data_IF_206514095190
#
_entry.id   IF_206514095190
#
_cell.length_a   1.000
_cell.length_b   1.000
_cell.length_c   1.000
_cell.angle_alpha   90.00
_cell.angle_beta   90.00
_cell.angle_gamma   90.00
#
_symmetry.space_group_name_H-M   'P 1'
#
loop_
_entity.id
_entity.type
_entity.pdbx_description
1 polymer ?
#
# COMPACT_ATOMS: atom_id res chain seq x y z
N UNK A 1 15.36 -13.41 -32.32
CA UNK A 1 14.10 -13.03 -31.22
C UNK A 1 13.20 -12.99 -31.97
N UNK A 2 12.02 -13.57 -31.13
CA UNK A 2 10.82 -14.33 -31.13
C UNK A 2 10.01 -12.96 -31.93
N UNK A 3 8.90 -12.85 -32.64
CA UNK A 3 8.34 -12.04 -33.38
C UNK A 3 6.73 -11.54 -32.10
N UNK A 4 6.46 -10.47 -32.20
CA UNK A 4 5.40 -10.16 -31.23
C UNK A 4 4.56 -11.77 -31.67
N UNK A 5 3.84 -11.91 -32.79
CA UNK A 5 3.44 -12.60 -33.43
C UNK A 5 3.41 -14.16 -32.80
N UNK A 6 4.85 -14.51 -33.02
CA UNK A 6 4.92 -16.13 -32.06
C UNK A 6 5.04 -15.93 -30.68
N UNK A 7 5.24 -15.36 -30.10
CA UNK A 7 4.88 -15.00 -28.80
C UNK A 7 3.72 -15.13 -28.07
N UNK A 8 2.69 -14.58 -29.25
CA UNK A 8 1.27 -14.45 -29.23
C UNK A 8 0.45 -15.67 -29.41
N UNK A 9 1.20 -16.37 -30.79
CA UNK A 9 0.90 -17.62 -30.94
C UNK A 9 1.65 -18.92 -29.90
N UNK A 10 2.65 -18.46 -29.22
CA UNK A 10 2.99 -19.67 -28.40
C UNK A 10 2.13 -19.62 -27.10
N UNK A 11 1.36 -18.22 -26.71
CA UNK A 11 0.94 -18.04 -25.83
C UNK A 11 -0.56 -18.70 -26.11
N UNK A 12 -1.20 -18.75 -26.85
CA UNK A 12 -2.41 -19.26 -26.92
C UNK A 12 -2.39 -20.79 -26.95
N UNK A 13 -1.27 -21.25 -27.26
CA UNK A 13 -0.58 -22.53 -27.58
C UNK A 13 -0.74 -23.22 -26.11
N UNK A 14 0.20 -22.76 -25.28
CA UNK A 14 0.07 -22.69 -23.57
C UNK A 14 -1.15 -22.50 -23.38
N UNK A 15 -2.46 -23.45 -22.94
CA UNK A 15 -3.58 -23.33 -22.47
C UNK A 15 -3.40 -22.14 -21.11
N UNK A 16 -3.50 -20.78 -21.08
CA UNK A 16 -3.15 -19.88 -19.66
C UNK A 16 -4.32 -20.30 -19.07
N UNK A 17 -3.74 -20.93 -17.62
CA UNK A 17 -4.48 -21.13 -16.09
C UNK A 17 -5.17 -20.09 -16.26
N UNK A 18 -6.76 -19.40 -16.37
CA UNK A 18 -7.05 -18.43 -16.05
C UNK A 18 -6.91 -18.39 -14.81
N UNK A 19 -6.45 -16.70 -14.19
CA UNK A 19 -6.17 -15.81 -12.98
C UNK A 19 -7.53 -15.84 -12.64
N UNK A 20 -7.78 -16.24 -11.65
CA UNK A 20 -9.09 -16.37 -11.05
C UNK A 20 -8.93 -14.63 -10.27
N UNK A 21 -9.55 -14.02 -10.39
CA UNK A 21 -10.87 -12.19 -9.94
C UNK A 21 -9.94 -12.60 -8.28
N UNK A 22 -9.99 -13.19 -7.43
CA UNK A 22 -9.54 -13.30 -6.53
C UNK A 22 -7.61 -13.60 -6.18
N UNK A 23 -6.86 -14.06 -7.49
CA UNK A 23 -5.84 -14.10 -7.38
C UNK A 23 -5.27 -12.65 -7.78
N UNK A 24 -5.82 -12.18 -8.43
CA UNK A 24 -6.05 -11.08 -9.18
C UNK A 24 -5.81 -9.74 -7.97
N UNK A 25 -6.83 -9.73 -7.42
CA UNK A 25 -6.74 -9.14 -5.56
C UNK A 25 -5.98 -8.81 -4.84
N UNK A 26 -5.12 -9.97 -4.91
CA UNK A 26 -4.50 -11.02 -3.79
C UNK A 26 -3.14 -10.16 -4.31
N UNK A 27 -3.22 -10.32 -5.48
CA UNK A 27 -1.44 -9.87 -6.10
C UNK A 27 -1.38 -8.23 -5.98
N UNK A 28 -2.69 -7.06 -6.19
CA UNK A 28 -3.08 -5.68 -6.32
C UNK A 28 -2.63 -5.78 -4.62
N UNK A 29 -3.35 -6.44 -3.74
CA UNK A 29 -3.22 -5.79 -2.46
C UNK A 29 -1.68 -6.28 -2.01
N UNK A 30 -0.81 -6.93 -2.50
CA UNK A 30 0.61 -7.47 -2.34
C UNK A 30 1.18 -6.07 -3.12
N UNK A 31 0.92 -5.22 -4.00
CA UNK A 31 1.76 -4.46 -4.50
C UNK A 31 1.25 -3.43 -4.44
N UNK A 32 0.52 -3.16 -3.63
CA UNK A 32 0.01 -2.05 -2.57
C UNK A 32 1.00 -2.02 -1.53
N UNK A 33 0.72 -3.31 -0.63
CA UNK A 33 1.38 -3.26 0.67
C UNK A 33 3.04 -2.82 0.33
N UNK A 34 3.45 -3.34 -0.74
CA UNK A 34 4.79 -3.17 -1.07
C UNK A 34 4.91 -1.54 -1.08
N UNK A 35 4.11 -0.87 -1.94
CA UNK A 35 4.23 0.50 -2.54
C UNK A 35 4.47 1.15 -0.99
N UNK A 36 3.28 0.97 -0.30
CA UNK A 36 3.29 1.89 1.27
C UNK A 36 4.42 1.43 1.68
N UNK A 37 5.28 0.04 1.73
CA UNK A 37 6.70 -0.07 2.58
C UNK A 37 7.40 0.81 2.12
N UNK A 38 7.53 0.86 1.15
CA UNK A 38 8.92 1.79 -0.39
C UNK A 38 8.48 3.74 0.65
N UNK A 39 7.21 3.48 0.42
CA UNK A 39 7.13 5.17 1.00
C UNK A 39 7.45 5.53 2.39
N UNK A 40 7.22 4.49 3.31
CA UNK A 40 7.39 4.79 4.15
C UNK A 40 9.11 4.78 4.34
N UNK A 41 9.94 4.10 3.99
CA UNK A 41 10.90 4.01 3.71
C UNK A 41 11.58 5.22 3.48
N UNK A 42 11.15 6.08 2.55
CA UNK A 42 11.45 6.82 1.29
C UNK A 42 10.81 8.00 2.75
N UNK A 43 9.98 7.92 3.59
CA UNK A 43 9.97 9.53 3.96
C UNK A 43 10.28 9.25 5.43
N UNK A 44 10.77 8.07 5.95
CA UNK A 44 11.24 8.37 6.85
C UNK A 44 12.86 8.48 6.70
N UNK A 45 13.56 7.92 5.85
CA UNK A 45 14.79 8.87 5.05
C UNK A 45 14.69 9.95 4.79
N UNK A 46 14.05 10.84 4.32
CA UNK A 46 14.01 12.20 3.97
C UNK A 46 13.96 12.99 4.90
N UNK A 47 13.19 12.17 6.57
CA UNK A 47 13.00 12.65 7.27
C UNK A 47 14.17 13.05 8.30
N UNK A 48 15.30 11.88 8.01
CA UNK A 48 16.74 11.80 8.99
C UNK A 48 15.87 10.61 9.94
N UNK A 49 14.71 10.26 10.24
CA UNK A 49 14.01 9.03 11.33
C UNK A 49 14.62 7.82 11.30
N UNK A 50 14.59 7.23 12.28
CA UNK A 50 15.91 5.88 12.11
C UNK A 50 14.49 4.83 11.94
N UNK A 51 14.06 3.94 11.10
CA UNK A 51 12.78 3.04 10.70
C UNK A 51 12.55 2.43 12.10
N UNK A 52 13.42 1.90 12.98
CA UNK A 52 13.41 0.76 14.28
C UNK A 52 13.90 1.71 15.22
N UNK A 53 13.82 3.08 15.38
CA UNK A 53 13.38 3.84 16.20
C UNK A 53 12.16 3.92 16.78
N UNK A 54 12.15 5.30 17.97
CA UNK A 54 10.73 4.80 18.34
C UNK A 54 10.20 6.51 18.76
N UNK A 55 10.58 7.04 18.59
CA UNK A 55 10.38 8.50 18.58
C UNK A 55 9.51 9.07 18.21
N UNK A 56 8.25 8.33 16.98
CA UNK A 56 7.27 8.33 16.68
C UNK A 56 5.74 7.95 17.59
N UNK A 57 6.63 6.85 18.55
CA UNK A 57 5.53 6.25 19.62
C UNK A 57 5.05 6.80 20.65
N UNK A 58 4.55 8.00 20.47
CA UNK A 58 4.19 9.12 21.71
C UNK A 58 3.30 8.46 23.17
N UNK A 59 2.80 7.08 22.49
CA UNK A 59 2.00 6.48 23.35
C UNK A 59 2.51 5.30 24.08
N UNK A 60 3.94 5.31 23.69
CA UNK A 60 5.05 4.31 24.70
C UNK A 60 4.53 3.02 24.33
N UNK A 61 3.72 2.45 23.38
CA UNK A 61 3.27 1.18 23.08
C UNK A 61 4.52 -0.07 22.71
N UNK A 62 5.36 0.48 22.45
CA UNK A 62 6.70 -0.12 21.89
C UNK A 62 6.69 -0.57 20.29
N UNK A 63 6.16 0.55 19.82
CA UNK A 63 6.41 0.44 17.80
C UNK A 63 7.17 0.96 17.41
N UNK A 64 7.52 0.19 16.52
CA UNK A 64 8.50 1.26 15.71
C UNK A 64 8.38 2.52 15.11
N UNK A 65 8.96 3.41 14.53
CA UNK A 65 8.14 4.26 13.77
C UNK A 65 8.10 4.11 12.30
N UNK A 66 9.19 2.67 11.94
CA UNK A 66 8.24 2.40 10.70
C UNK A 66 6.75 2.09 10.74
N UNK A 67 6.36 1.15 11.83
CA UNK A 67 5.20 0.44 12.22
C UNK A 67 4.27 1.95 12.47
N UNK A 68 4.44 2.79 13.46
CA UNK A 68 3.70 3.96 13.48
C UNK A 68 3.40 4.62 11.92
N UNK A 69 4.20 5.17 10.88
CA UNK A 69 3.79 5.58 9.65
C UNK A 69 3.16 4.82 8.83
N UNK A 70 3.52 3.54 8.74
CA UNK A 70 2.66 2.36 8.10
C UNK A 70 1.51 2.48 8.46
N UNK A 71 0.78 2.01 9.87
CA UNK A 71 -0.21 2.23 10.01
C UNK A 71 -1.03 3.39 10.30
N UNK A 72 -0.36 4.83 10.01
CA UNK A 72 -1.45 5.89 9.89
C UNK A 72 -1.73 6.09 8.28
N UNK A 73 -0.60 5.24 7.27
CA UNK A 73 -0.48 5.36 5.81
C UNK A 73 -2.02 4.66 5.76
N UNK A 74 -2.15 3.25 5.89
CA UNK A 74 -2.92 2.13 6.35
C UNK A 74 -4.59 2.27 6.85
N UNK A 75 -4.38 3.36 7.83
CA UNK A 75 -5.73 3.89 8.07
C UNK A 75 -6.48 5.34 7.40
N UNK A 76 -5.45 5.75 6.45
CA UNK A 76 -5.79 6.33 5.52
C UNK A 76 -6.40 6.20 4.21
N UNK A 77 -5.59 5.26 3.69
CA UNK A 77 -6.33 3.81 3.16
C UNK A 77 -7.44 3.31 2.94
N UNK A 78 -7.79 2.95 4.10
CA UNK A 78 -9.27 2.51 4.55
C UNK A 78 -9.99 3.68 4.72
N UNK A 79 -9.98 5.03 4.74
CA UNK A 79 -10.93 5.91 5.17
C UNK A 79 -10.97 6.45 3.52
N UNK A 80 -9.89 6.79 3.04
CA UNK A 80 -10.08 6.92 1.39
C UNK A 80 -11.50 6.06 1.09
N UNK A 81 -11.40 4.61 0.92
CA UNK A 81 -12.54 3.74 0.70
C UNK A 81 -13.77 3.64 1.10
N UNK A 82 -13.70 4.84 2.45
CA UNK A 82 -15.07 4.32 3.27
C UNK A 82 -15.20 3.34 3.84
N UNK A 83 -14.01 2.76 4.18
CA UNK A 83 -14.43 1.01 5.27
C UNK A 83 -13.74 1.96 6.44
N UNK A 84 -15.59 1.80 7.35
CA UNK A 84 -15.26 2.13 8.61
C UNK A 84 -14.48 0.38 9.28
N UNK A 85 -13.41 0.89 10.26
CA UNK A 85 -12.56 -0.44 11.03
C UNK A 85 -13.11 -1.35 11.41
N UNK A 86 -13.14 -2.34 10.29
CA UNK A 86 -13.57 -3.79 11.07
C UNK A 86 -14.23 -4.65 9.65
N UNK A 87 -13.95 -4.19 8.77
CA UNK A 87 -14.93 -5.18 7.45
C UNK A 87 -13.32 -6.27 7.56
N UNK A 88 -13.91 -7.14 6.93
CA UNK A 88 -12.76 -8.16 6.61
C UNK A 88 -12.56 -8.25 5.19
N UNK A 89 -13.36 -7.49 4.76
CA UNK A 89 -13.61 -8.06 3.26
C UNK A 89 -12.34 -7.75 2.74
N UNK A 90 -12.41 -8.59 1.22
CA UNK A 90 -11.18 -8.12 0.40
C UNK A 90 -11.34 -6.51 -0.70
N UNK A 91 -10.24 -5.63 -0.85
CA UNK A 91 -10.29 -4.66 -1.71
C UNK A 91 -11.13 -4.80 -3.06
N UNK A 92 -12.52 -4.49 -3.42
CA UNK A 92 -12.49 -4.66 -4.55
C UNK A 92 -11.65 -3.67 -5.79
N UNK A 93 -11.88 -4.26 -6.63
CA UNK A 93 -11.12 -3.08 -7.60
C UNK A 93 -11.21 -1.80 -8.25
N UNK A 94 -12.88 -1.58 -7.51
CA UNK A 94 -12.35 0.26 -7.42
C UNK A 94 -12.01 0.62 -6.35
N UNK A 95 -12.10 -0.21 -5.32
CA UNK A 95 -11.24 0.01 -3.89
C UNK A 95 -9.82 0.49 -4.16
N UNK A 96 -9.37 -0.23 -5.03
CA UNK A 96 -7.77 0.00 -5.67
C UNK A 96 -7.53 1.27 -6.38
N UNK A 97 -8.85 1.38 -7.45
CA UNK A 97 -8.60 2.41 -8.74
C UNK A 97 -8.80 3.73 -7.78
N UNK A 98 -9.45 3.71 -6.83
CA UNK A 98 -9.13 5.45 -6.18
C UNK A 98 -8.10 5.46 -4.93
N UNK A 99 -7.87 4.23 -4.21
CA UNK A 99 -6.56 4.18 -3.62
C UNK A 99 -5.37 4.34 -4.91
N UNK A 100 -5.18 4.50 -5.92
CA UNK A 100 -4.08 4.49 -6.58
C UNK A 100 -4.15 5.90 -7.15
N UNK A 101 -5.26 6.66 -7.58
CA UNK A 101 -6.05 7.73 -7.47
C UNK A 101 -5.50 8.53 -6.35
N UNK A 102 -6.11 8.75 -5.32
CA UNK A 102 -5.11 9.47 -4.27
C UNK A 102 -4.39 9.09 -3.35
N UNK A 103 -3.36 7.98 -4.09
CA UNK A 103 -2.04 7.53 -3.36
C UNK A 103 -1.32 8.74 -2.84
N UNK A 104 -0.97 10.07 -3.77
CA UNK A 104 -0.16 11.00 -2.59
C UNK A 104 -1.27 11.34 -1.66
N UNK A 105 -1.96 12.09 -2.51
CA UNK A 105 -2.81 12.43 -0.88
C UNK A 105 -3.38 11.72 0.51
N UNK A 106 -3.27 10.19 0.44
CA UNK A 106 -2.71 9.59 1.28
C UNK A 106 -1.65 10.09 2.24
N UNK A 107 -0.55 9.70 1.29
CA UNK A 107 0.36 9.75 1.74
C UNK A 107 0.91 11.10 2.51
N UNK A 108 0.16 12.75 1.83
CA UNK A 108 0.20 13.68 2.60
C UNK A 108 -0.67 13.87 3.87
N UNK A 109 -1.54 13.06 4.11
CA UNK A 109 -2.62 12.85 5.19
C UNK A 109 -1.94 12.55 6.39
N UNK A 110 -1.09 11.10 6.05
CA UNK A 110 -0.40 10.16 6.85
C UNK A 110 0.65 11.02 7.70
N UNK A 111 1.46 11.95 6.56
CA UNK A 111 2.64 12.43 6.88
C UNK A 111 1.81 13.82 8.11
N UNK A 112 1.25 13.83 7.84
CA UNK A 112 0.37 15.28 8.51
C UNK A 112 0.29 14.88 10.13
N UNK A 113 -0.66 13.52 10.00
CA UNK A 113 -1.45 13.11 11.42
C UNK A 113 0.17 12.43 12.08
N UNK A 114 1.43 11.84 11.20
CA UNK A 114 2.32 11.48 12.27
C UNK A 114 3.44 12.95 12.61
N UNK A 115 3.30 13.43 11.51
CA UNK A 115 4.35 14.65 11.82
C UNK A 115 3.91 16.40 12.41
N UNK A 116 3.01 16.60 11.95
CA UNK A 116 2.25 17.28 12.09
C UNK A 116 1.73 17.83 13.31
N UNK A 117 1.35 17.01 14.17
CA UNK A 117 0.60 16.57 15.41
C UNK A 117 1.46 17.16 16.75
N UNK A 118 2.51 18.37 16.66
CA UNK A 118 3.33 19.31 17.41
C UNK A 118 2.86 20.65 17.30
N UNK A 119 1.83 20.35 18.49
CA UNK A 119 1.84 21.79 19.00
C UNK A 119 1.48 21.73 19.94
#
# INVERSE_FOLDING_TARGET
GYSSDQVRQEFERLNPVPITKVRQRQAMRASLDQRVRTEVGRILGERGVNPEGHDLDHLHLGRSNFVILKAAIDKQINHTIGRSGRSRDEFTQADFNQIETDFNRIILLAIEEVFGGQS
#
